data_IF_531280165611
#
_entry.id   IF_531280165611
#
_cell.length_a   1.000
_cell.length_b   1.000
_cell.length_c   1.000
_cell.angle_alpha   90.00
_cell.angle_beta   90.00
_cell.angle_gamma   90.00
#
_symmetry.space_group_name_H-M   'P 1'
#
loop_
_entity.id
_entity.type
_entity.pdbx_description
1 polymer ?
#
# COMPACT_ATOMS: atom_id res chain seq x y z
N UNK A 1 -7.86 35.72 42.03
CA UNK A 1 -7.44 34.15 41.60
C UNK A 1 -7.06 34.05 40.14
N UNK A 2 -5.42 34.17 40.02
CA UNK A 2 -5.04 33.47 38.87
C UNK A 2 -4.93 32.60 38.21
N UNK A 3 -5.85 32.62 36.64
CA UNK A 3 -6.09 31.07 36.02
C UNK A 3 -4.59 30.41 35.65
N UNK A 4 -4.31 29.24 36.45
CA UNK A 4 -2.97 29.10 35.86
C UNK A 4 -3.06 28.67 34.16
N UNK A 5 -2.43 28.86 33.33
CA UNK A 5 -2.29 29.30 32.06
C UNK A 5 -1.51 27.76 32.33
N UNK A 6 -1.87 26.02 31.82
CA UNK A 6 -1.13 25.56 31.65
C UNK A 6 -0.53 25.36 29.63
N UNK A 7 1.03 25.88 29.84
CA UNK A 7 1.28 25.91 28.80
C UNK A 7 1.77 24.44 28.32
N UNK A 8 0.65 23.24 28.28
CA UNK A 8 1.34 21.98 28.12
C UNK A 8 2.13 21.82 26.82
N UNK A 9 3.39 21.07 26.40
CA UNK A 9 4.75 21.19 25.51
C UNK A 9 3.74 20.83 24.35
N UNK A 10 4.19 21.37 23.56
CA UNK A 10 3.80 21.19 21.92
C UNK A 10 3.65 19.79 21.16
N UNK A 11 2.91 19.08 20.77
CA UNK A 11 3.20 17.40 20.62
C UNK A 11 3.69 17.56 19.18
N UNK A 12 4.77 18.17 18.96
CA UNK A 12 5.34 17.54 18.10
C UNK A 12 5.87 16.45 17.47
N UNK A 13 6.07 16.13 16.34
CA UNK A 13 5.12 17.25 14.80
C UNK A 13 3.58 17.16 15.07
N UNK A 14 3.44 18.55 14.57
CA UNK A 14 1.82 18.64 14.27
C UNK A 14 1.59 17.88 13.57
N UNK A 15 0.01 17.37 13.73
CA UNK A 15 -0.87 16.37 12.84
C UNK A 15 -0.54 17.15 11.71
N UNK A 16 -0.65 15.78 10.77
CA UNK A 16 -0.75 16.42 8.88
C UNK A 16 -2.29 16.44 8.48
N UNK A 17 -3.19 15.19 9.11
CA UNK A 17 -4.07 15.50 8.85
C UNK A 17 -5.08 16.33 10.01
N UNK A 18 -6.20 16.94 9.46
CA UNK A 18 -7.25 17.33 10.32
C UNK A 18 -8.08 16.46 10.59
N UNK A 19 -8.59 16.69 11.76
CA UNK A 19 -9.58 15.74 12.09
C UNK A 19 -10.70 15.38 11.79
N UNK A 20 -11.15 15.94 10.52
CA UNK A 20 -12.13 15.81 9.51
C UNK A 20 -11.80 14.80 8.39
N UNK A 21 -10.27 14.99 7.91
CA UNK A 21 -9.64 13.98 7.34
C UNK A 21 -9.48 12.63 8.06
N UNK A 22 -8.90 12.77 9.76
CA UNK A 22 -8.86 11.40 9.95
C UNK A 22 -10.04 10.55 10.57
N UNK A 23 -11.57 11.36 10.57
CA UNK A 23 -12.52 10.67 10.82
C UNK A 23 -13.44 10.33 9.09
N UNK A 24 -12.99 10.84 8.01
CA UNK A 24 -12.90 10.03 6.97
C UNK A 24 -12.35 9.03 6.25
N UNK A 25 -10.70 9.00 6.88
CA UNK A 25 -10.47 8.20 6.39
C UNK A 25 -10.35 6.91 7.27
N UNK A 26 -10.84 7.15 8.46
CA UNK A 26 -11.03 5.98 9.70
C UNK A 26 -12.36 5.35 9.15
N UNK A 27 -13.53 6.09 8.64
CA UNK A 27 -14.87 5.48 8.08
C UNK A 27 -15.02 4.81 6.69
N UNK A 28 -14.18 5.86 5.79
CA UNK A 28 -14.14 5.11 4.47
C UNK A 28 -12.66 4.15 3.53
N UNK A 29 -11.40 4.20 5.05
CA UNK A 29 -10.62 3.60 4.44
C UNK A 29 -9.31 4.23 3.29
N UNK A 30 -10.34 5.10 2.84
CA UNK A 30 -9.53 6.19 1.88
C UNK A 30 -9.48 7.47 2.13
N UNK A 31 -8.25 8.31 1.59
CA UNK A 31 -8.49 9.63 1.58
C UNK A 31 -7.68 10.06 0.85
N UNK A 32 -8.27 11.32 0.10
CA UNK A 32 -7.38 12.44 -0.96
C UNK A 32 -6.58 13.03 -0.13
N UNK A 33 -5.56 13.16 -0.92
CA UNK A 33 -4.33 13.85 -0.50
C UNK A 33 -3.74 15.03 -1.13
N UNK A 34 -3.45 15.87 -0.63
CA UNK A 34 -2.35 16.81 -1.34
C UNK A 34 -1.03 16.32 -0.88
N UNK A 35 0.21 15.98 -1.91
CA UNK A 35 1.52 15.71 -1.88
C UNK A 35 2.14 16.74 -1.41
N UNK A 36 2.98 16.68 -0.31
CA UNK A 36 4.00 18.14 0.21
C UNK A 36 4.95 18.42 -1.43
N UNK A 37 5.23 19.76 -1.69
CA UNK A 37 6.22 19.94 -2.61
C UNK A 37 7.27 19.05 -2.92
N UNK A 38 7.58 18.95 -2.07
CA UNK A 38 9.27 18.03 -2.41
C UNK A 38 8.88 16.68 -2.55
N UNK A 39 8.19 16.24 -1.75
CA UNK A 39 7.70 14.74 -2.29
C UNK A 39 6.73 14.48 -3.55
N UNK A 40 6.03 15.46 -4.06
CA UNK A 40 5.88 15.66 -5.72
C UNK A 40 6.73 15.78 -6.50
N UNK A 41 7.64 16.69 -5.99
CA UNK A 41 8.89 17.08 -7.37
C UNK A 41 9.52 15.41 -7.36
N UNK A 42 9.92 14.75 -6.15
CA UNK A 42 10.28 13.29 -6.33
C UNK A 42 9.55 12.34 -6.98
N UNK A 43 8.33 12.47 -6.79
CA UNK A 43 7.04 11.65 -7.93
C UNK A 43 7.11 11.93 -9.04
N UNK A 44 7.34 13.26 -9.82
CA UNK A 44 7.64 13.33 -11.19
C UNK A 44 8.91 12.52 -11.44
N UNK A 45 9.77 13.03 -11.28
CA UNK A 45 10.89 12.20 -11.31
C UNK A 45 11.12 11.04 -12.05
N UNK A 46 10.73 9.79 -10.66
CA UNK A 46 10.22 8.82 -10.60
C UNK A 46 9.39 8.35 -11.85
N UNK A 47 8.26 9.24 -12.13
CA UNK A 47 7.66 8.90 -13.41
C UNK A 47 7.87 9.50 -14.70
N UNK A 48 8.44 10.14 -14.64
CA UNK A 48 9.67 10.21 -15.84
C UNK A 48 10.69 9.12 -16.38
N UNK A 49 11.39 8.80 -15.00
CA UNK A 49 12.22 7.35 -15.51
C UNK A 49 11.61 6.23 -15.77
N UNK A 50 10.22 6.27 -15.38
CA UNK A 50 9.19 4.84 -15.10
C UNK A 50 8.82 5.20 -16.42
N UNK A 51 8.61 6.06 -17.09
CA UNK A 51 8.13 6.35 -18.79
C UNK A 51 8.90 5.79 -19.63
N UNK A 52 9.93 6.39 -19.67
CA UNK A 52 11.64 5.96 -20.20
C UNK A 52 11.58 4.39 -19.79
N UNK A 53 11.61 3.57 -18.88
CA UNK A 53 11.68 2.38 -18.64
C UNK A 53 10.33 1.46 -19.64
N UNK A 54 9.00 2.15 -19.18
CA UNK A 54 8.52 1.18 -19.93
C UNK A 54 8.30 1.37 -21.58
N UNK A 55 8.88 2.39 -22.37
CA UNK A 55 9.33 2.39 -23.63
C UNK A 55 10.51 1.25 -24.38
N UNK A 56 11.00 0.84 -23.66
CA UNK A 56 11.88 -0.43 -23.66
C UNK A 56 11.13 -1.64 -24.28
N UNK A 57 12.30 -2.16 -25.20
CA UNK A 57 11.57 -3.51 -25.32
C UNK A 57 11.32 -4.39 -24.10
N UNK A 58 10.54 -5.56 -24.74
CA UNK A 58 9.90 -6.37 -23.24
C UNK A 58 11.19 -7.49 -22.73
N UNK A 59 11.77 -7.72 -24.10
CA UNK A 59 13.34 -8.55 -23.64
C UNK A 59 14.38 -7.62 -22.96
N UNK A 60 14.52 -6.47 -22.91
CA UNK A 60 15.41 -5.11 -21.85
C UNK A 60 14.86 -5.30 -20.66
N UNK A 61 13.44 -5.18 -20.33
CA UNK A 61 12.39 -4.84 -19.46
C UNK A 61 12.90 -5.90 -18.38
N UNK A 62 13.03 -7.51 -18.92
CA UNK A 62 13.03 -8.44 -18.37
C UNK A 62 13.99 -8.89 -18.08
N UNK A 63 15.43 -8.48 -19.13
CA UNK A 63 16.69 -8.64 -18.51
C UNK A 63 17.22 -7.66 -17.38
N UNK A 64 16.81 -6.55 -17.51
CA UNK A 64 16.92 -5.60 -16.05
C UNK A 64 16.43 -6.17 -15.07
N UNK A 65 14.70 -6.62 -15.18
CA UNK A 65 14.30 -6.58 -14.11
C UNK A 65 13.88 -8.35 -13.97
N UNK A 66 14.15 -9.40 -13.53
CA UNK A 66 14.17 -10.55 -14.05
C UNK A 66 12.83 -10.27 -12.76
N UNK A 67 11.12 -11.18 -13.52
CA UNK A 67 10.29 -11.65 -12.38
C UNK A 67 10.58 -12.54 -11.49
N UNK A 68 10.65 -12.62 -10.14
CA UNK A 68 11.04 -13.38 -9.01
C UNK A 68 9.97 -13.03 -7.93
N UNK A 69 9.74 -13.93 -7.26
CA UNK A 69 8.92 -13.80 -5.43
C UNK A 69 7.46 -13.64 -6.29
N UNK A 70 6.76 -14.56 -6.99
CA UNK A 70 5.18 -14.32 -7.31
C UNK A 70 4.80 -13.15 -7.68
N UNK A 71 5.40 -12.11 -8.26
CA UNK A 71 4.63 -10.72 -8.79
C UNK A 71 5.32 -9.79 -8.06
N UNK A 72 5.86 -10.13 -7.10
CA UNK A 72 6.36 -9.09 -6.13
C UNK A 72 7.90 -8.91 -6.20
N UNK A 73 8.36 -9.07 -7.13
CA UNK A 73 9.59 -8.50 -7.69
C UNK A 73 10.06 -8.71 -8.56
N UNK A 74 10.49 -7.73 -9.78
CA UNK A 74 10.77 -7.49 -11.17
C UNK A 74 9.84 -6.74 -12.03
N UNK A 75 10.28 -7.33 -13.44
CA UNK A 75 8.87 -7.18 -14.49
C UNK A 75 8.38 -8.16 -14.52
N UNK A 76 6.91 -7.51 -15.34
CA UNK A 76 5.57 -8.11 -14.88
C UNK A 76 5.10 -7.48 -16.07
N UNK A 77 4.62 -8.55 -16.76
CA UNK A 77 3.66 -8.35 -18.61
C UNK A 77 2.17 -9.28 -17.97
N UNK A 78 0.79 -8.46 -18.11
CA UNK A 78 -0.53 -9.56 -18.21
C UNK A 78 -1.29 -8.70 -19.48
N UNK A 79 -0.90 -9.93 -20.95
CA UNK A 79 -1.42 -9.32 -22.27
C UNK A 79 -2.69 -8.39 -22.20
N UNK A 80 -2.73 -8.00 -23.19
CA UNK A 80 -3.69 -6.98 -23.16
C UNK A 80 -3.98 -6.14 -21.81
N UNK A 81 -3.67 -5.97 -20.70
CA UNK A 81 -3.94 -5.52 -19.34
C UNK A 81 -3.34 -4.50 -18.94
N UNK A 82 -1.98 -5.14 -18.73
CA UNK A 82 -0.93 -4.18 -18.03
C UNK A 82 0.86 -4.94 -18.59
N UNK A 83 1.53 -3.37 -18.32
CA UNK A 83 3.09 -4.43 -17.35
C UNK A 83 2.82 -3.18 -16.36
N UNK A 84 3.82 -3.90 -15.51
CA UNK A 84 3.99 -3.56 -14.00
C UNK A 84 5.99 -4.34 -13.77
N UNK A 85 6.44 -3.44 -13.22
CA UNK A 85 7.60 -3.35 -11.79
C UNK A 85 7.47 -3.37 -10.79
N UNK A 86 8.13 -4.28 -9.85
CA UNK A 86 7.86 -4.00 -8.49
C UNK A 86 8.85 -3.97 -7.89
N UNK A 87 9.23 -2.96 -7.48
CA UNK A 87 10.46 -2.51 -6.87
C UNK A 87 10.40 -3.06 -5.17
N UNK A 88 11.59 -3.92 -4.58
CA UNK A 88 11.48 -4.33 -3.39
C UNK A 88 12.74 -3.70 -2.67
N UNK A 89 14.38 -4.16 -3.47
CA UNK A 89 15.27 -3.48 -3.50
C UNK A 89 15.80 -3.19 -4.34
N UNK A 90 17.49 -2.56 -4.28
CA UNK A 90 18.12 -2.13 -5.84
C UNK A 90 18.76 -3.34 -6.31
N UNK A 91 18.34 -3.78 -7.51
CA UNK A 91 19.36 -3.92 -8.49
C UNK A 91 20.23 -3.56 -8.90
N UNK A 92 20.25 -2.46 -9.36
CA UNK A 92 20.82 -1.51 -10.84
C UNK A 92 20.86 -0.12 -9.50
N UNK A 93 22.27 0.26 -8.60
CA UNK A 93 21.81 1.42 -8.09
C UNK A 93 22.66 2.36 -8.67
N UNK A 94 22.80 2.16 -10.02
CA UNK A 94 23.56 3.46 -10.74
C UNK A 94 22.54 3.97 -12.12
N UNK A 95 21.57 3.12 -12.30
CA UNK A 95 20.04 3.48 -12.73
C UNK A 95 19.69 4.85 -12.13
N UNK A 96 19.15 5.87 -13.28
CA UNK A 96 18.39 6.98 -13.05
C UNK A 96 16.81 6.22 -12.32
N UNK A 97 16.07 5.36 -12.68
CA UNK A 97 15.02 4.96 -12.10
C UNK A 97 15.24 4.34 -10.88
N UNK A 98 16.21 3.93 -10.28
CA UNK A 98 16.15 3.09 -8.65
C UNK A 98 16.68 4.52 -8.05
N UNK A 99 17.67 5.51 -8.51
CA UNK A 99 18.20 6.58 -7.71
C UNK A 99 16.59 7.49 -7.77
N UNK A 100 15.29 7.68 -7.91
CA UNK A 100 14.43 8.39 -7.86
C UNK A 100 13.41 7.56 -6.92
N UNK A 101 13.73 6.03 -7.48
CA UNK A 101 12.70 5.38 -6.80
C UNK A 101 13.29 5.23 -5.33
N UNK A 102 14.16 5.21 -4.75
CA UNK A 102 15.14 5.60 -3.50
C UNK A 102 14.48 6.89 -2.84
N UNK A 103 15.03 7.86 -3.59
CA UNK A 103 14.66 9.21 -2.87
C UNK A 103 13.23 9.57 -2.86
N UNK A 104 12.07 8.88 -3.44
CA UNK A 104 10.52 9.01 -3.64
C UNK A 104 10.11 7.95 -2.25
N UNK A 105 10.98 6.74 -2.19
CA UNK A 105 10.32 5.64 -1.24
C UNK A 105 10.55 6.17 0.56
N UNK A 106 11.66 6.84 0.66
CA UNK A 106 12.43 7.53 1.50
C UNK A 106 11.32 8.28 2.01
N UNK A 107 11.01 9.50 0.94
CA UNK A 107 9.91 10.76 1.03
C UNK A 107 8.24 9.69 1.75
N UNK A 108 8.36 9.55 0.81
CA UNK A 108 6.28 8.59 0.99
C UNK A 108 6.70 7.78 2.20
N UNK A 109 7.45 6.75 2.83
CA UNK A 109 7.63 6.05 3.89
C UNK A 109 7.23 7.30 5.04
N UNK A 110 8.28 8.51 5.28
CA UNK A 110 8.21 9.07 6.02
C UNK A 110 6.59 9.99 6.17
N UNK A 111 6.47 10.34 5.01
CA UNK A 111 5.16 10.92 5.01
C UNK A 111 3.74 10.39 5.26
N UNK A 112 3.83 8.71 5.31
CA UNK A 112 3.04 7.89 5.11
C UNK A 112 2.93 7.18 6.82
N UNK A 113 4.48 7.45 7.63
CA UNK A 113 4.29 6.92 8.81
C UNK A 113 3.81 8.38 9.79
N UNK A 114 3.89 9.62 9.28
CA UNK A 114 3.25 10.55 9.78
C UNK A 114 1.91 10.49 9.70
N UNK A 115 1.04 9.91 9.00
CA UNK A 115 -0.66 9.46 8.52
C UNK A 115 -0.47 8.89 9.71
N UNK A 116 0.10 7.63 9.63
CA UNK A 116 -0.41 6.47 10.76
C UNK A 116 -0.28 6.82 12.56
N UNK A 117 1.16 7.93 12.57
CA UNK A 117 0.84 8.66 13.82
C UNK A 117 -0.28 9.23 14.40
N UNK A 118 -0.92 9.98 13.13
CA UNK A 118 -2.25 11.18 13.17
C UNK A 118 -3.44 9.90 13.50
N UNK A 119 -3.39 8.67 13.13
CA UNK A 119 -4.30 8.20 13.63
C UNK A 119 -4.71 7.36 14.67
N UNK A 120 -3.29 6.96 15.52
CA UNK A 120 -2.89 6.69 16.43
C UNK A 120 -3.45 7.67 17.43
N UNK A 121 -2.74 9.09 17.21
CA UNK A 121 -3.31 10.38 18.37
C UNK A 121 -4.66 10.53 18.13
N UNK A 122 -5.59 10.33 17.25
CA UNK A 122 -6.98 10.30 17.23
C UNK A 122 -7.62 9.27 18.08
N UNK A 123 -6.99 8.05 17.90
CA UNK A 123 -7.19 6.56 18.73
C UNK A 123 -6.81 6.43 19.84
N UNK A 124 -6.26 7.49 20.60
CA UNK A 124 -5.60 7.69 21.98
C UNK A 124 -4.36 7.09 22.39
N UNK A 125 -3.99 6.32 21.17
CA UNK A 125 -2.81 5.11 21.19
C UNK A 125 -1.86 5.34 20.94
N UNK A 126 -0.26 4.83 21.91
CA UNK A 126 0.82 5.28 21.51
C UNK A 126 1.62 5.71 19.99
N UNK A 127 1.99 6.76 20.00
CA UNK A 127 2.73 7.40 18.72
C UNK A 127 3.98 6.54 18.40
N UNK A 128 4.86 5.59 19.55
CA UNK A 128 5.95 5.23 19.10
C UNK A 128 5.55 3.58 18.69
N UNK A 129 4.09 3.39 18.49
CA UNK A 129 3.85 2.31 18.30
C UNK A 129 4.07 1.70 16.86
N UNK A 130 4.24 2.47 16.05
CA UNK A 130 4.69 2.45 14.65
C UNK A 130 6.44 2.39 14.53
N UNK A 131 7.06 2.37 15.37
CA UNK A 131 8.52 2.42 15.14
C UNK A 131 8.99 1.36 15.14
N UNK A 132 8.84 0.27 15.72
CA UNK A 132 8.89 -0.95 15.64
C UNK A 132 8.47 -1.70 14.41
N UNK A 133 7.22 -1.38 13.70
CA UNK A 133 6.33 -2.14 12.94
C UNK A 133 7.04 -1.67 11.64
N UNK A 134 7.66 0.00 11.54
CA UNK A 134 8.46 0.20 10.22
C UNK A 134 9.55 0.05 10.47
N UNK A 135 10.48 -0.35 11.17
CA UNK A 135 12.05 -0.53 11.34
C UNK A 135 12.03 -0.74 10.18
N UNK A 136 13.50 -0.14 9.64
CA UNK A 136 14.08 -0.70 8.15
C UNK A 136 13.27 -0.25 6.72
N UNK A 137 12.03 -0.15 7.03
CA UNK A 137 10.87 0.46 5.82
C UNK A 137 11.51 1.53 5.13
N UNK A 138 12.33 2.62 5.70
CA UNK A 138 12.68 3.69 5.28
C UNK A 138 13.11 3.91 4.65
N UNK A 139 13.74 2.66 3.91
CA UNK A 139 14.94 2.79 2.61
C UNK A 139 14.74 1.80 1.90
N UNK A 140 14.84 1.99 0.48
CA UNK A 140 14.62 0.76 -0.72
C UNK A 140 15.74 -0.47 -0.16
N UNK A 141 15.99 -1.14 0.35
CA UNK A 141 16.43 -2.24 0.40
C UNK A 141 17.61 -2.37 -0.15
N UNK A 142 18.55 -2.24 0.01
CA UNK A 142 19.99 -2.07 -0.39
C UNK A 142 20.39 -4.44 -1.70
N UNK A 143 19.95 -5.08 -1.27
CA UNK A 143 19.98 -6.47 -1.73
C UNK A 143 18.75 -7.30 -1.35
N UNK A 144 18.78 -8.43 -2.21
CA UNK A 144 17.99 -9.74 -1.54
C UNK A 144 17.77 -10.03 -0.66
N UNK A 145 18.62 -10.02 0.45
CA UNK A 145 18.74 -10.85 1.25
C UNK A 145 17.50 -10.26 2.68
N UNK A 146 17.19 -9.19 2.52
CA UNK A 146 16.57 -8.37 3.68
C UNK A 146 15.05 -8.46 3.24
N UNK A 147 14.70 -8.98 2.07
CA UNK A 147 12.97 -9.15 1.63
C UNK A 147 12.23 -10.01 2.37
N UNK A 148 12.91 -11.31 2.93
CA UNK A 148 12.24 -12.00 4.33
C UNK A 148 11.37 -11.00 5.42
N UNK A 149 12.26 -9.95 5.53
CA UNK A 149 11.54 -8.86 6.86
C UNK A 149 11.24 -7.68 6.30
N UNK A 150 11.57 -7.32 5.16
CA UNK A 150 11.30 -5.67 4.56
C UNK A 150 10.31 -6.02 3.59
N UNK A 151 9.00 -5.88 3.69
CA UNK A 151 8.21 -6.33 2.72
C UNK A 151 7.36 -5.32 1.97
N UNK A 152 7.73 -3.78 2.53
CA UNK A 152 7.14 -2.67 1.74
C UNK A 152 7.33 -2.57 0.54
N UNK A 153 6.86 -2.07 -0.54
CA UNK A 153 6.96 -2.17 -2.23
C UNK A 153 6.84 -1.20 -2.60
N UNK A 154 6.64 -0.55 -4.11
CA UNK A 154 6.82 -0.05 -4.76
C UNK A 154 6.66 -0.52 -6.24
N UNK A 155 5.25 -0.59 -6.44
CA UNK A 155 4.61 -1.04 -8.35
C UNK A 155 4.80 0.81 -9.06
N UNK A 156 5.39 0.37 -10.07
CA UNK A 156 5.14 1.03 -11.11
C UNK A 156 4.24 0.41 -12.29
N UNK A 157 2.86 1.29 -12.30
CA UNK A 157 2.49 0.22 -13.87
C UNK A 157 2.08 1.37 -14.97
N UNK A 158 2.22 0.18 -15.72
CA UNK A 158 1.48 1.02 -17.55
C UNK A 158 0.21 0.39 -17.72
N UNK A 159 -0.87 0.78 -17.68
CA UNK A 159 -2.04 0.05 -17.73
C UNK A 159 -2.36 0.03 -19.40
N UNK A 160 -2.93 -0.84 -20.01
CA UNK A 160 -3.62 -0.54 -21.79
C UNK A 160 -5.05 -0.07 -21.86
N UNK A 161 -4.99 0.74 -23.02
CA UNK A 161 -6.33 1.51 -23.17
C UNK A 161 -7.24 0.60 -23.27
N UNK A 162 -8.63 1.19 -22.18
CA UNK A 162 -9.67 0.23 -22.21
C UNK A 162 -9.83 -1.18 -21.34
N UNK A 163 -8.73 -2.20 -21.50
CA UNK A 163 -8.84 -3.01 -21.33
C UNK A 163 -7.68 -2.98 -19.85
N UNK A 164 -6.97 -2.08 -19.44
CA UNK A 164 -6.54 -2.13 -18.08
C UNK A 164 -7.45 -2.09 -17.14
N UNK A 165 -6.90 -3.18 -16.28
CA UNK A 165 -7.87 -3.40 -14.97
C UNK A 165 -7.52 -3.79 -14.09
N UNK A 166 -7.71 -3.90 -12.55
CA UNK A 166 -7.47 -4.86 -11.57
C UNK A 166 -8.84 -4.67 -10.82
N UNK A 167 -9.01 -6.16 -10.01
CA UNK A 167 -10.13 -6.35 -9.68
C UNK A 167 -10.21 -5.51 -8.33
N UNK A 168 -11.72 -5.40 -7.68
CA UNK A 168 -11.98 -5.29 -6.27
C UNK A 168 -10.88 -5.51 -5.62
N UNK A 169 -10.18 -4.88 -4.64
CA UNK A 169 -9.77 -5.50 -3.62
C UNK A 169 -9.26 -4.30 -2.29
N UNK A 170 -8.90 -4.75 -1.23
CA UNK A 170 -7.91 -4.15 -0.23
C UNK A 170 -6.65 -4.59 -0.21
N UNK A 171 -5.51 -3.97 0.17
CA UNK A 171 -4.05 -4.18 0.44
C UNK A 171 -3.97 -4.89 1.65
N UNK A 172 -3.18 -5.63 1.79
CA UNK A 172 -2.22 -6.34 2.94
C UNK A 172 -2.06 -5.64 3.86
N UNK A 173 -1.09 -4.72 3.92
CA UNK A 173 -0.09 -3.75 4.47
C UNK A 173 -1.43 -2.79 5.25
N UNK A 174 0.12 -1.76 5.66
CA UNK A 174 -0.45 -0.85 6.71
C UNK A 174 -1.05 0.28 5.93
N UNK A 175 -0.32 0.90 5.37
CA UNK A 175 -0.84 2.04 4.36
C UNK A 175 -0.20 1.92 2.93
N UNK A 176 -1.20 2.30 1.66
CA UNK A 176 -0.49 2.10 -0.01
C UNK A 176 -1.17 3.76 0.13
N UNK A 177 -0.23 4.44 -1.18
CA UNK A 177 -0.41 5.78 -1.33
C UNK A 177 -0.64 5.36 -3.20
N UNK A 178 -1.60 5.35 -3.70
CA UNK A 178 -1.47 5.13 -5.22
C UNK A 178 -1.77 6.22 -5.71
N UNK A 179 -0.94 6.60 -6.88
CA UNK A 179 -1.00 7.84 -7.57
C UNK A 179 -0.99 7.54 -9.20
N UNK A 180 -2.16 7.89 -10.11
CA UNK A 180 -2.39 7.63 -11.36
C UNK A 180 -2.49 8.79 -11.85
N UNK A 181 -2.09 8.66 -13.38
CA UNK A 181 -2.18 9.50 -14.19
C UNK A 181 -3.83 8.96 -15.05
N UNK A 182 -4.42 10.55 -14.97
CA UNK A 182 -5.90 10.25 -15.78
C UNK A 182 -7.04 9.65 -14.47
N UNK A 183 -7.83 9.02 -15.25
CA UNK A 183 -9.66 8.59 -14.45
C UNK A 183 -8.50 7.07 -14.70
N UNK A 184 -9.44 5.80 -13.95
CA UNK A 184 -9.63 4.60 -14.00
C UNK A 184 -9.06 3.92 -12.35
N UNK A 185 -8.70 4.71 -11.42
CA UNK A 185 -8.97 4.00 -9.99
C UNK A 185 -9.92 4.53 -9.38
N UNK A 186 -10.44 3.58 -9.16
CA UNK A 186 -11.86 4.03 -8.33
C UNK A 186 -11.57 3.30 -6.70
N UNK A 187 -12.21 4.50 -6.22
CA UNK A 187 -12.71 3.65 -4.57
C UNK A 187 -14.13 3.76 -4.50
N UNK A 188 -14.39 2.99 -3.15
CA UNK A 188 -15.62 2.50 -2.68
C UNK A 188 -16.31 3.98 -1.69
N UNK A 189 -16.92 4.66 -1.68
CA UNK A 189 -17.28 5.84 -1.35
C UNK A 189 -18.66 4.73 -0.40
N UNK A 190 -18.85 4.94 0.62
CA UNK A 190 -19.92 4.43 2.11
C UNK A 190 -20.82 5.61 2.59
N UNK A 191 -20.34 6.76 1.97
CA UNK A 191 -21.43 7.54 2.51
C UNK A 191 -22.69 7.55 2.30
N UNK A 192 -22.57 7.15 1.26
CA UNK A 192 -24.32 6.75 0.72
C UNK A 192 -24.41 5.24 0.46
N UNK A 193 -25.66 5.15 0.90
CA UNK A 193 -26.30 3.73 0.52
C UNK A 193 -27.36 3.85 -0.64
N UNK A 194 -27.06 2.31 -2.03
CA UNK A 194 -26.15 1.93 -1.67
C UNK A 194 -24.86 2.11 -2.03
N UNK A 195 -23.87 1.86 -1.61
CA UNK A 195 -21.83 2.36 -1.10
C UNK A 195 -21.50 2.16 -2.91
N UNK A 196 -20.98 3.49 -3.60
CA UNK A 196 -20.89 3.93 -4.60
C UNK A 196 -19.30 3.98 -4.85
N UNK A 197 -18.91 3.39 -6.12
CA UNK A 197 -17.51 3.40 -6.94
C UNK A 197 -17.54 4.68 -7.69
N UNK A 198 -16.27 5.56 -6.64
CA UNK A 198 -15.92 7.08 -7.65
C UNK A 198 -14.37 7.12 -8.02
N UNK A 199 -14.14 8.02 -9.11
CA UNK A 199 -13.11 7.84 -9.37
C UNK A 199 -11.98 8.75 -8.37
N UNK A 200 -11.09 8.28 -8.26
CA UNK A 200 -9.76 8.88 -7.65
C UNK A 200 -9.00 10.19 -7.90
N UNK A 201 -9.67 11.10 -8.20
CA UNK A 201 -9.15 12.63 -8.89
C UNK A 201 -7.46 13.07 -8.26
N UNK A 202 -6.48 12.26 -8.48
CA UNK A 202 -5.28 12.62 -7.77
C UNK A 202 -4.68 11.45 -6.88
N UNK A 203 -3.60 11.79 -5.76
CA UNK A 203 -3.33 10.65 -4.95
C UNK A 203 -4.31 10.39 -3.86
N UNK A 204 -4.30 9.61 -3.70
CA UNK A 204 -5.01 8.46 -2.87
C UNK A 204 -4.25 8.00 -1.86
N UNK A 205 -4.55 7.79 -0.12
CA UNK A 205 -3.71 6.84 0.57
C UNK A 205 -5.18 6.00 0.88
N UNK A 206 -5.03 4.62 1.29
CA UNK A 206 -5.80 4.03 1.75
C UNK A 206 -4.90 2.91 2.79
N UNK A 207 -6.18 3.05 3.39
CA UNK A 207 -5.68 1.83 4.76
C UNK A 207 -5.66 0.53 4.26
N UNK A 208 -4.77 -0.17 4.55
CA UNK A 208 -4.31 -1.42 4.54
C UNK A 208 -4.93 -2.42 5.54
N UNK A 209 -5.06 -3.70 5.65
CA UNK A 209 -5.82 -4.46 6.44
C UNK A 209 -4.76 -4.80 7.64
N UNK A 210 -3.17 -4.44 7.67
CA UNK A 210 -2.89 -5.02 8.85
C UNK A 210 -2.96 -3.44 9.68
N UNK A 211 -3.25 -2.82 9.54
CA UNK A 211 -3.52 -1.14 10.17
C UNK A 211 -4.98 -1.41 10.52
N UNK A 212 -5.93 -1.90 9.83
CA UNK A 212 -6.88 -1.99 10.63
C UNK A 212 -7.12 -3.10 11.63
N UNK A 213 -6.52 -3.93 11.16
CA UNK A 213 -6.41 -5.11 12.86
C UNK A 213 -5.73 -4.55 13.87
N UNK A 214 -3.84 -3.78 14.08
CA UNK A 214 -3.45 -3.14 14.68
C UNK A 214 -4.98 -2.28 15.51
N UNK A 215 -5.12 -1.44 14.97
CA UNK A 215 -6.66 -0.92 15.42
C UNK A 215 -7.76 -0.76 15.14
N UNK A 216 -7.93 -2.58 15.90
CA UNK A 216 -9.14 -3.34 15.94
C UNK A 216 -9.89 -3.16 15.55
N UNK A 217 -10.07 -2.65 14.30
CA UNK A 217 -11.19 -2.72 13.38
C UNK A 217 -11.81 -1.07 13.58
N UNK A 218 -11.29 -0.32 14.66
CA UNK A 218 -11.86 1.04 14.92
C UNK A 218 -11.94 1.95 13.55
N UNK A 219 -10.88 1.46 12.23
CA UNK A 219 -10.89 2.03 11.19
C UNK A 219 -11.48 0.54 9.73
N UNK A 220 -11.93 1.22 8.66
CA UNK A 220 -11.96 0.60 7.68
C UNK A 220 -10.79 0.14 6.82
N UNK A 221 -10.60 -0.56 6.10
CA UNK A 221 -9.50 -0.81 5.34
C UNK A 221 -10.00 -0.71 3.73
N UNK A 222 -9.52 0.01 2.85
CA UNK A 222 -9.89 0.79 1.62
C UNK A 222 -10.15 -0.29 0.51
N UNK A 223 -11.41 -0.22 0.13
CA UNK A 223 -11.71 -0.76 -1.15
C UNK A 223 -11.32 0.05 -2.19
N UNK A 224 -10.98 -0.67 -2.95
CA UNK A 224 -10.69 -0.16 -4.67
C UNK A 224 -10.18 -0.98 -5.72
N UNK A 225 -10.49 -0.22 -6.93
CA UNK A 225 -10.25 -0.82 -7.83
C UNK A 225 -9.70 -0.07 -9.04
N UNK A 226 -9.36 -0.84 -10.82
CA UNK A 226 -9.03 -0.28 -11.60
C UNK A 226 -9.66 -0.36 -13.02
N UNK A 227 -10.10 0.49 -13.28
CA UNK A 227 -11.66 0.22 -14.26
C UNK A 227 -10.51 0.88 -15.83
N UNK A 228 -10.75 0.28 -16.90
CA UNK A 228 -10.18 0.63 -18.33
C UNK A 228 -10.04 1.88 -18.39
N UNK A 229 -9.77 2.62 -18.76
CA UNK A 229 -9.75 3.98 -18.90
C UNK A 229 -9.60 4.20 -20.82
N UNK A 230 -9.66 5.00 -22.05
CA UNK A 230 -9.60 5.10 -23.30
C UNK A 230 -8.14 5.76 -23.52
N UNK A 231 -7.71 6.29 -22.32
CA UNK A 231 -6.44 6.59 -22.98
C UNK A 231 -4.50 6.01 -22.58
N UNK A 232 -5.79 4.55 -21.54
CA UNK A 232 -4.59 3.91 -20.62
C UNK A 232 -4.01 4.95 -19.98
N UNK A 233 -3.15 4.49 -18.59
CA UNK A 233 -2.99 5.10 -17.55
C UNK A 233 -1.12 4.42 -16.84
N UNK A 234 -0.60 5.34 -16.68
CA UNK A 234 0.79 5.30 -15.54
C UNK A 234 -0.09 5.52 -14.05
N UNK A 235 0.42 4.43 -13.42
CA UNK A 235 0.46 4.38 -11.93
C UNK A 235 2.06 4.17 -11.12
N UNK A 236 1.53 5.03 -9.68
CA UNK A 236 2.92 4.57 -8.92
C UNK A 236 2.16 4.13 -7.90
N UNK A 237 2.29 2.83 -7.21
CA UNK A 237 1.77 2.30 -5.94
C UNK A 237 2.90 2.35 -4.89
N UNK A 238 2.70 3.06 -3.87
CA UNK A 238 3.32 2.11 -2.62
C UNK A 238 3.01 1.78 -1.53
N UNK A 239 2.97 0.33 -1.52
CA UNK A 239 2.22 -0.20 -0.13
C UNK A 239 3.46 -0.64 1.37
N UNK A 240 3.36 0.31 1.81
CA UNK A 240 3.73 0.55 2.90
C UNK A 240 3.50 -0.86 3.93
N UNK A 241 4.18 -1.20 3.99
CA UNK A 241 4.26 -3.16 4.58
C UNK A 241 4.99 -3.04 6.24
N UNK A 242 4.34 -4.12 6.82
CA UNK A 242 5.86 -4.07 8.21
C UNK A 242 6.71 -4.78 8.04
N UNK A 243 7.92 -4.46 8.83
CA UNK A 243 9.08 -4.99 9.48
C UNK A 243 9.19 -6.48 9.93
N UNK A 244 9.05 -7.67 9.20
CA UNK A 244 8.47 -8.83 9.90
C UNK A 244 9.60 -9.84 11.13
N UNK A 245 11.05 -8.86 11.36
CA UNK A 245 11.47 -9.24 12.08
C UNK A 245 11.35 -9.01 13.89
N UNK A 246 11.09 -9.75 14.67
CA UNK A 246 10.49 -10.08 15.86
C UNK A 246 9.04 -9.37 16.16
N UNK A 247 8.92 -8.81 17.52
CA UNK A 247 7.28 -9.08 18.17
C UNK A 247 6.70 -7.77 18.17
N UNK A 248 5.06 -7.77 18.16
CA UNK A 248 4.46 -6.87 17.83
C UNK A 248 3.79 -6.66 18.90
N UNK A 249 3.83 -5.53 19.98
CA UNK A 249 3.02 -5.79 21.43
C UNK A 249 1.71 -4.73 21.10
N UNK A 250 0.69 -5.99 21.30
CA UNK A 250 -0.94 -5.66 20.67
C UNK A 250 -1.09 -4.47 21.83
N UNK A 251 -0.89 -4.07 22.92
CA UNK A 251 -1.44 -3.04 24.21
C UNK A 251 -1.06 -1.78 23.84
N UNK A 252 0.07 -1.44 22.28
CA UNK A 252 0.24 -0.22 22.04
C UNK A 252 -1.16 0.31 21.45
N UNK A 253 -2.18 -0.49 21.14
CA UNK A 253 -2.98 -0.40 20.00
C UNK A 253 -4.57 -0.72 21.29
N UNK A 254 -4.34 -0.95 22.77
CA UNK A 254 -5.62 -1.13 23.47
C UNK A 254 -5.79 -2.69 23.03
N UNK A 255 -4.50 -3.38 22.70
CA UNK A 255 -5.29 -4.66 22.44
C UNK A 255 -4.56 -5.38 23.45
N UNK A 256 -4.28 -7.31 23.36
CA UNK A 256 -3.93 -7.29 25.19
C UNK A 256 -2.75 -8.87 24.22
N UNK A 257 -1.91 -8.72 25.36
CA UNK A 257 -0.72 -9.93 24.36
C UNK A 257 0.43 -9.06 22.91
N UNK A 258 1.37 -9.90 23.19
CA UNK A 258 3.17 -9.47 22.39
C UNK A 258 2.65 -11.18 21.13
N UNK A 259 3.08 -10.58 20.47
CA UNK A 259 2.63 -11.14 18.90
C UNK A 259 3.90 -11.49 17.93
N UNK A 260 4.49 -12.48 17.64
CA UNK A 260 5.47 -12.75 16.29
C UNK A 260 4.61 -11.66 15.46
N UNK A 261 5.48 -10.94 14.68
CA UNK A 261 5.05 -9.34 13.48
C UNK A 261 4.72 -10.72 12.22
N UNK A 262 5.57 -11.58 12.05
CA UNK A 262 5.65 -12.64 10.71
C UNK A 262 4.51 -13.08 11.03
N UNK A 263 3.93 -14.33 11.81
CA UNK A 263 3.33 -14.45 12.06
C UNK A 263 1.69 -14.31 11.73
N UNK A 264 1.50 -13.06 12.79
CA UNK A 264 0.61 -12.00 12.23
C UNK A 264 0.32 -11.62 11.03
N UNK A 265 1.57 -11.31 10.81
CA UNK A 265 0.89 -10.55 8.92
C UNK A 265 0.95 -11.80 8.33
N UNK A 266 0.96 -13.13 8.37
CA UNK A 266 1.01 -14.03 7.41
C UNK A 266 -0.87 -14.46 7.84
N UNK A 267 -0.94 -14.40 9.27
CA UNK A 267 -2.68 -14.46 9.53
C UNK A 267 -3.36 -14.05 8.72
N UNK A 268 -2.96 -12.33 8.86
CA UNK A 268 -3.71 -11.64 7.89
C UNK A 268 -3.70 -11.57 6.33
N UNK A 269 -2.79 -11.77 5.70
CA UNK A 269 -2.51 -12.11 4.33
C UNK A 269 -3.08 -13.80 3.93
N UNK A 270 -3.30 -14.63 5.11
CA UNK A 270 -4.25 -15.62 4.47
C UNK A 270 -5.37 -15.98 4.24
N UNK A 271 -5.59 -14.72 4.47
CA UNK A 271 -7.21 -13.88 3.69
C UNK A 271 -7.41 -13.55 2.28
N UNK A 272 -6.58 -13.79 1.98
CA UNK A 272 -6.74 -12.40 0.45
C UNK A 272 -6.01 -13.66 -0.71
N UNK A 273 -6.38 -13.31 -1.65
CA UNK A 273 -5.97 -13.63 -3.50
C UNK A 273 -4.82 -12.69 -3.83
N UNK A 274 -4.04 -13.36 -4.81
CA UNK A 274 -2.81 -12.19 -5.58
C UNK A 274 -4.03 -11.17 -6.65
N UNK A 275 -4.28 -10.59 -6.64
CA UNK A 275 -4.96 -9.87 -7.92
C UNK A 275 -4.33 -9.24 -8.91
N UNK A 276 -3.05 -9.45 -9.11
CA UNK A 276 -2.03 -9.04 -9.87
C UNK A 276 -1.37 -10.13 -10.50
N UNK A 277 -1.47 -11.88 -9.81
CA UNK A 277 -1.10 -12.78 -10.69
C UNK A 277 -1.68 -13.29 -12.25
N UNK A 278 -1.19 -14.08 -13.05
CA UNK A 278 -1.60 -14.02 -14.71
C UNK A 278 -3.37 -14.44 -14.16
N UNK A 279 -4.23 -14.36 -15.18
CA UNK A 279 -5.15 -15.10 -15.62
C UNK A 279 -5.14 -16.96 -14.80
N UNK A 280 -4.46 -17.52 -15.33
CA UNK A 280 -4.35 -18.43 -14.91
C UNK A 280 -3.78 -18.80 -13.48
N UNK A 281 -3.30 -18.02 -12.95
CA UNK A 281 -3.20 -18.05 -11.60
C UNK A 281 -4.41 -17.94 -11.10
N UNK A 282 -5.08 -16.45 -11.16
CA UNK A 282 -6.22 -16.05 -10.60
C UNK A 282 -7.09 -17.22 -10.34
N UNK A 283 -7.48 -18.12 -11.56
CA UNK A 283 -8.37 -19.05 -11.68
C UNK A 283 -7.97 -20.19 -10.67
N UNK A 284 -6.88 -20.55 -10.74
CA UNK A 284 -6.24 -22.15 -9.95
C UNK A 284 -6.89 -21.30 -8.23
N UNK A 285 -6.54 -20.29 -8.19
CA UNK A 285 -6.55 -19.69 -6.71
C UNK A 285 -8.25 -19.38 -6.29
N UNK A 286 -9.06 -19.08 -7.18
CA UNK A 286 -10.45 -19.10 -6.95
C UNK A 286 -10.79 -20.67 -7.05
N UNK A 287 -10.20 -21.53 -7.30
CA UNK A 287 -10.90 -22.75 -7.54
C UNK A 287 -10.41 -23.69 -6.22
N UNK A 288 -9.01 -23.34 -5.60
CA UNK A 288 -8.74 -23.78 -4.24
C UNK A 288 -9.70 -23.01 -3.46
N UNK A 289 -10.30 -21.61 -3.52
CA UNK A 289 -10.82 -21.56 -2.34
C UNK A 289 -12.68 -21.83 -2.65
N UNK A 290 -13.07 -22.31 -3.64
CA UNK A 290 -14.31 -22.96 -3.88
C UNK A 290 -14.35 -23.97 -3.23
N UNK A 291 -13.00 -25.23 -3.40
CA UNK A 291 -12.70 -26.58 -2.58
C UNK A 291 -12.82 -26.45 -1.13
N UNK A 292 -12.06 -25.18 -0.63
CA UNK A 292 -12.17 -25.16 0.72
C UNK A 292 -12.91 -24.78 1.41
N UNK A 293 -14.47 -23.55 0.33
CA UNK A 293 -15.55 -23.12 0.85
C UNK A 293 -16.02 -24.44 1.11
N UNK A 294 -16.43 -25.38 -0.03
CA UNK A 294 -17.63 -26.46 0.15
C UNK A 294 -16.78 -27.92 0.78
N UNK A 295 -15.69 -27.69 1.64
CA UNK A 295 -15.40 -28.82 2.63
C UNK A 295 -15.58 -28.28 4.02
N UNK A 296 -15.89 -26.79 4.18
CA UNK A 296 -16.57 -26.24 5.07
C UNK A 296 -17.85 -26.20 5.44
N UNK A 297 -18.58 -26.38 4.41
CA UNK A 297 -20.03 -26.83 4.09
C UNK A 297 -20.69 -28.06 4.22
N UNK A 298 -20.03 -29.20 3.84
CA UNK A 298 -20.22 -30.13 3.94
C UNK A 298 -19.86 -31.27 4.89
N UNK A 299 -19.39 -30.15 6.38
CA UNK A 299 -19.17 -31.00 7.87
C UNK A 299 -19.94 -30.76 8.67
N UNK A 300 -20.68 -30.22 8.40
CA UNK A 300 -22.35 -30.14 9.36
C UNK A 300 -23.81 -30.83 8.32
N UNK A 301 -23.44 -32.03 9.24
CA UNK A 301 -24.39 -33.77 8.26
C UNK A 301 -24.54 -34.61 9.05
#
# INVERSE_FOLDING_TARGET
MAEDVCFGPPPWPPPILTTEQVRHIASQGWLPLELPDDLLASLRELQSATRDFFLRSDDEKRNLYPSSRGTECGFYEVPGEKQYLTLRHNLHHDTTLECHAGNFWRKVTSFLHRILCDLNRAGGYDLGAWDHVLESSHMLPKSASDLDMVTTLLRLFKYEPTTGIASEHVDIGLLTLCIGGGRGLQVLDRSVEPPQWIDATGPIVLIGDMTRALLRNQVRAGRHRVVGNPDGRYSTVFALRPHLKGTTDLAMWGGKSVVDTREFYIKIKGSKHNINATHDVREKQRQKQRKNGESLAGGIG
#
